data_IF_630485544929
#
_entry.id   IF_630485544929
#
_cell.length_a   1.000
_cell.length_b   1.000
_cell.length_c   1.000
_cell.angle_alpha   90.00
_cell.angle_beta   90.00
_cell.angle_gamma   90.00
#
_symmetry.space_group_name_H-M   'P 1'
#
loop_
_entity.id
_entity.type
_entity.pdbx_description
1 polymer ?
#
# COMPACT_ATOMS: atom_id res chain seq x y z
N UNK A 1 -21.76 -3.69 6.12
CA UNK A 1 -21.11 -4.08 7.07
C UNK A 1 -19.72 -3.39 6.89
N UNK A 2 -18.89 -3.43 8.43
CA UNK A 2 -17.92 -2.38 8.72
C UNK A 2 -16.73 -3.09 7.66
N UNK A 3 -16.46 -2.32 6.79
CA UNK A 3 -15.20 -2.74 5.74
C UNK A 3 -14.35 -2.47 6.86
N UNK A 4 -13.43 -3.69 6.78
CA UNK A 4 -12.11 -3.65 7.42
C UNK A 4 -10.80 -2.84 6.91
N UNK A 5 -10.66 -1.75 6.91
CA UNK A 5 -9.79 -1.20 6.48
C UNK A 5 -8.48 -0.92 7.52
N UNK A 6 -7.39 -1.41 6.79
CA UNK A 6 -6.26 -1.60 7.15
C UNK A 6 -5.45 -0.20 7.88
N UNK A 7 -5.50 -0.22 8.75
CA UNK A 7 -5.19 0.89 9.96
C UNK A 7 -3.68 1.12 9.63
N UNK A 8 -3.15 2.57 10.02
CA UNK A 8 -1.67 2.84 9.66
C UNK A 8 -0.86 1.95 10.13
N UNK A 9 -1.30 0.63 11.51
CA UNK A 9 -0.35 0.13 12.49
C UNK A 9 -0.48 -1.06 11.71
N UNK A 10 -1.45 -1.41 11.10
CA UNK A 10 -0.90 -2.89 10.15
C UNK A 10 -0.81 -2.45 9.05
N UNK A 11 -0.66 -1.13 8.54
CA UNK A 11 0.18 -0.91 6.65
C UNK A 11 1.60 -0.62 7.21
N UNK A 12 1.66 -0.62 8.70
CA UNK A 12 3.43 -0.34 8.84
C UNK A 12 3.87 -1.76 9.50
N UNK A 13 3.06 -2.69 9.98
CA UNK A 13 3.58 -4.10 10.16
C UNK A 13 3.37 -4.89 8.55
N UNK A 14 2.82 -4.44 7.69
CA UNK A 14 3.29 -5.20 6.42
C UNK A 14 4.26 -4.36 5.26
N UNK A 15 4.32 -3.02 5.21
CA UNK A 15 4.67 -1.83 4.56
C UNK A 15 6.06 -1.48 5.09
N UNK A 16 6.25 -1.52 6.32
CA UNK A 16 7.07 -0.85 7.29
C UNK A 16 8.83 -0.71 6.83
N UNK A 17 9.10 -2.05 6.20
CA UNK A 17 10.41 -2.07 5.82
C UNK A 17 10.64 -0.73 3.92
N UNK A 18 9.11 -0.87 3.32
CA UNK A 18 8.99 0.58 2.35
C UNK A 18 9.42 1.89 3.28
N UNK A 19 8.64 1.60 4.29
CA UNK A 19 8.59 3.00 4.95
C UNK A 19 9.53 3.56 5.20
N UNK A 20 11.28 2.52 5.79
CA UNK A 20 11.94 3.06 6.04
C UNK A 20 12.78 3.12 4.87
N UNK A 21 12.20 2.80 3.72
CA UNK A 21 13.42 3.82 2.60
C UNK A 21 12.61 4.78 2.10
N UNK A 22 11.50 5.32 2.83
CA UNK A 22 10.97 6.79 2.33
C UNK A 22 9.71 6.30 1.94
N UNK A 23 9.16 5.41 1.78
CA UNK A 23 7.84 5.23 1.17
C UNK A 23 6.91 5.85 2.27
N UNK A 24 5.64 6.39 1.63
CA UNK A 24 4.81 6.49 2.63
C UNK A 24 3.23 5.69 2.05
N UNK A 25 3.14 5.70 2.79
CA UNK A 25 1.53 4.19 2.72
C UNK A 25 0.12 5.07 3.28
N UNK A 26 -0.90 5.78 2.10
CA UNK A 26 -2.31 6.19 2.93
C UNK A 26 -3.23 5.76 2.14
N UNK A 27 -4.29 5.28 2.99
CA UNK A 27 -5.82 4.96 2.77
C UNK A 27 -6.38 5.77 2.52
N UNK A 28 -7.08 5.91 1.33
CA UNK A 28 -7.66 7.40 0.70
C UNK A 28 -8.49 6.59 -0.09
N UNK A 29 -10.23 7.25 -0.04
CA UNK A 29 -11.27 6.91 -0.28
C UNK A 29 -10.83 7.09 -2.09
N UNK A 30 -11.18 6.48 -2.77
CA UNK A 30 -11.14 6.23 -4.32
C UNK A 30 -12.21 5.75 -5.04
N UNK A 31 -13.29 6.71 -4.94
CA UNK A 31 -14.36 6.22 -5.63
C UNK A 31 -14.45 5.74 -7.02
N UNK A 32 -13.74 6.23 -7.83
CA UNK A 32 -13.14 5.66 -9.32
C UNK A 32 -12.82 3.97 -9.29
N UNK A 33 -12.38 3.66 -7.94
CA UNK A 33 -12.49 2.15 -7.49
C UNK A 33 -13.33 1.43 -6.89
N UNK A 34 -14.19 2.55 -6.29
CA UNK A 34 -15.38 1.52 -5.93
C UNK A 34 -15.50 1.28 -4.64
N UNK A 35 -14.48 2.03 -3.58
CA UNK A 35 -14.32 2.20 -2.04
C UNK A 35 -12.95 2.91 -1.94
N UNK A 36 -11.81 2.18 -1.36
CA UNK A 36 -10.90 2.06 -0.51
C UNK A 36 -9.88 2.20 -1.98
N UNK A 37 -8.89 2.70 -1.12
CA UNK A 37 -7.30 2.91 -2.07
C UNK A 37 -6.42 2.48 -1.65
N UNK A 38 -5.24 2.18 -1.28
CA UNK A 38 -3.86 2.35 -0.64
C UNK A 38 -3.13 3.07 -1.57
N UNK A 39 -2.82 4.52 -1.25
CA UNK A 39 -1.91 5.04 -2.25
C UNK A 39 -0.54 4.95 -1.42
N UNK A 40 0.51 4.52 -2.44
CA UNK A 40 1.58 4.69 -1.62
C UNK A 40 2.41 6.17 -2.42
N UNK A 41 3.09 6.66 -1.71
CA UNK A 41 3.99 7.81 -1.69
C UNK A 41 5.63 7.70 -1.85
N UNK A 42 6.18 7.10 -2.72
CA UNK A 42 7.63 6.86 -3.24
C UNK A 42 8.99 7.82 -3.00
N UNK A 43 8.61 8.48 -1.37
CA UNK A 43 9.70 9.50 -1.29
C UNK A 43 9.33 11.14 -1.59
N UNK A 44 10.14 11.92 -0.94
CA UNK A 44 9.82 13.12 -0.40
C UNK A 44 10.13 13.91 -2.40
N UNK A 45 9.10 14.43 -2.68
CA UNK A 45 8.78 14.88 -4.57
C UNK A 45 8.85 13.74 -5.39
N UNK A 46 8.29 12.60 -4.79
CA UNK A 46 8.22 11.56 -6.12
C UNK A 46 6.64 11.86 -6.44
N UNK A 47 6.49 12.32 -8.04
CA UNK A 47 5.18 12.22 -8.72
C UNK A 47 4.18 11.09 -8.96
N UNK A 48 5.10 9.80 -8.54
CA UNK A 48 4.83 8.67 -8.73
C UNK A 48 4.09 8.62 -7.74
N UNK A 49 2.81 8.28 -7.23
CA UNK A 49 1.61 7.86 -6.52
C UNK A 49 0.46 6.63 -7.00
N UNK A 50 1.34 5.35 -7.00
CA UNK A 50 1.23 4.49 -7.42
C UNK A 50 -0.47 4.07 -6.01
N UNK A 51 -1.33 3.79 -7.08
CA UNK A 51 -3.15 3.27 -6.43
C UNK A 51 -3.25 2.49 -6.27
N UNK A 52 -2.94 0.82 -5.04
CA UNK A 52 -3.71 -0.22 -5.07
C UNK A 52 -5.27 -0.34 -4.85
N UNK A 53 -6.13 -1.34 -5.51
CA UNK A 53 -7.22 -1.15 -4.66
C UNK A 53 -7.26 -1.96 -3.76
N UNK A 54 -8.57 -1.41 -2.64
CA UNK A 54 -8.58 -2.44 -1.58
C UNK A 54 -10.11 -2.70 -1.69
N UNK A 55 -10.34 -3.71 -2.52
CA UNK A 55 -11.30 -4.58 -3.12
C UNK A 55 -12.34 -4.71 -1.45
N UNK A 56 -13.79 -4.51 -1.14
CA UNK A 56 -14.62 -4.56 -0.16
C UNK A 56 -14.26 -5.95 0.00
N UNK A 57 -14.59 -7.06 -1.02
CA UNK A 57 -15.05 -8.72 -0.47
C UNK A 57 -13.61 -9.11 0.19
N UNK A 58 -11.93 -8.39 -0.27
CA UNK A 58 -10.68 -8.92 1.00
C UNK A 58 -10.52 -7.97 1.59
N UNK A 59 -11.98 -6.68 1.89
CA UNK A 59 -11.95 -6.17 3.14
C UNK A 59 -12.94 -6.66 4.35
N UNK A 60 -13.01 -7.54 4.24
CA UNK A 60 -14.50 -8.40 4.39
C UNK A 60 -13.96 -8.74 5.98
N UNK A 61 -12.63 -9.02 6.17
CA UNK A 61 -12.45 -9.62 7.22
C UNK A 61 -11.13 -9.27 7.59
N UNK A 62 -10.34 -9.19 8.71
CA UNK A 62 -9.10 -8.99 9.24
C UNK A 62 -8.07 -10.28 8.45
N UNK A 63 -8.28 -11.55 8.58
CA UNK A 63 -7.63 -12.58 8.01
C UNK A 63 -7.53 -12.62 5.99
N UNK A 64 -8.90 -11.90 5.49
CA UNK A 64 -8.98 -11.74 4.39
C UNK A 64 -7.69 -10.36 3.86
N UNK A 65 -7.99 -9.10 4.65
CA UNK A 65 -7.06 -7.85 4.59
C UNK A 65 -5.57 -8.10 4.56
N UNK A 66 -5.21 -8.85 5.94
CA UNK A 66 -3.87 -9.16 5.71
C UNK A 66 -3.30 -10.08 4.60
N UNK A 67 -4.30 -11.21 4.66
CA UNK A 67 -3.99 -11.75 2.82
C UNK A 67 -3.54 -10.86 1.82
N UNK A 68 -4.18 -9.76 1.73
CA UNK A 68 -4.50 -9.01 0.46
C UNK A 68 -3.43 -8.44 0.61
N UNK A 69 -3.12 -7.33 1.73
CA UNK A 69 -1.57 -6.83 1.79
C UNK A 69 -0.44 -7.83 1.93
N UNK A 70 -0.27 -8.67 2.65
CA UNK A 70 0.66 -9.48 2.04
C UNK A 70 1.09 -9.76 0.94
N UNK A 71 0.07 -9.93 -0.17
CA UNK A 71 0.27 -10.27 -2.03
C UNK A 71 0.53 -8.64 -2.17
N UNK A 72 -0.14 -8.11 -1.98
CA UNK A 72 0.45 -6.89 -2.69
C UNK A 72 1.62 -6.16 -2.45
N UNK A 73 2.20 -6.56 -0.93
CA UNK A 73 3.76 -6.80 -0.64
C UNK A 73 4.83 -7.20 -2.04
N UNK A 74 4.06 -8.81 -1.67
CA UNK A 74 4.96 -9.58 -2.44
C UNK A 74 5.04 -9.57 -4.34
N UNK A 75 3.89 -8.95 -4.72
CA UNK A 75 3.64 -8.94 -6.30
C UNK A 75 3.62 -7.58 -6.68
N UNK A 76 2.85 -6.33 -5.56
CA UNK A 76 3.10 -5.55 -6.04
C UNK A 76 4.03 -3.97 -5.43
N UNK A 77 4.67 -4.84 -4.68
CA UNK A 77 5.46 -3.56 -4.37
C UNK A 77 7.01 -4.24 -4.61
N UNK A 78 7.49 -5.07 -4.26
CA UNK A 78 8.65 -5.99 -4.84
C UNK A 78 9.17 -5.24 -6.23
N UNK A 79 8.03 -5.05 -7.13
CA UNK A 79 7.86 -4.10 -8.21
C UNK A 79 9.02 -2.96 -8.42
N UNK A 80 7.74 -2.10 -7.30
CA UNK A 80 8.67 -0.41 -6.96
C UNK A 80 9.77 -0.89 -6.06
N UNK A 81 10.53 -2.23 -5.54
CA UNK A 81 11.68 -2.00 -5.01
C UNK A 81 12.81 -1.26 -5.77
N UNK A 82 12.84 -1.95 -7.49
CA UNK A 82 13.49 -1.22 -8.33
C UNK A 82 13.53 0.28 -7.95
N UNK A 83 12.52 0.94 -7.93
CA UNK A 83 12.50 2.38 -8.32
C UNK A 83 12.88 2.84 -7.13
N UNK A 84 13.05 2.44 -6.25
CA UNK A 84 13.28 2.72 -4.43
C UNK A 84 14.66 1.99 -4.31
N UNK A 85 15.51 1.36 -5.05
CA UNK A 85 17.16 1.27 -5.42
C UNK A 85 17.84 2.24 -6.34
N UNK A 86 16.72 2.91 -6.87
CA UNK A 86 17.58 4.17 -8.32
C UNK A 86 17.61 5.28 -7.32
N UNK A 87 17.24 5.65 -5.93
CA UNK A 87 17.76 7.06 -5.55
C UNK A 87 18.90 7.00 -4.74
N UNK A 88 19.37 5.62 -4.50
CA UNK A 88 20.94 6.25 -3.97
C UNK A 88 21.77 6.14 -5.23
N UNK A 89 21.99 6.21 -6.20
CA UNK A 89 22.79 6.19 -7.40
C UNK A 89 22.83 7.46 -8.42
N UNK A 90 23.48 8.57 -7.78
CA UNK A 90 24.22 9.24 -8.55
C UNK A 90 24.91 10.78 -6.94
#
# INVERSE_FOLDING_TARGET
>A
MPHFIPDAESITEYCGAYEQRGCKFEVVLSPQMGGYGLRMELGANSEVLPMFPLPASEMDSPEAAARWMANLRDNHLSRFSFLLSKDGGQ
#
